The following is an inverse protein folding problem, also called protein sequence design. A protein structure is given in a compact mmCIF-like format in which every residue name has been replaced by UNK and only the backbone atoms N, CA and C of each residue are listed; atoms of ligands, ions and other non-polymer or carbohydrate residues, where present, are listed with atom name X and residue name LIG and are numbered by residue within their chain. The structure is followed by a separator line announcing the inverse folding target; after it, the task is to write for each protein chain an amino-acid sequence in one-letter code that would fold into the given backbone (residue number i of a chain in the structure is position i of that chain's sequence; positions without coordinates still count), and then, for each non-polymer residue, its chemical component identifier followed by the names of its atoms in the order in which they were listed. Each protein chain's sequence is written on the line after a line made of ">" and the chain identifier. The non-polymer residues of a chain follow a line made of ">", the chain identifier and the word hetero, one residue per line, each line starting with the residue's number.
data_IF_633995514445
#
_entry.id   IF_633995514445
#
_cell.length_a   1.000
_cell.length_b   1.000
_cell.length_c   1.000
_cell.angle_alpha   90.00
_cell.angle_beta   90.00
_cell.angle_gamma   90.00
#
_symmetry.space_group_name_H-M   'P 1'
#
loop_
_entity.id
_entity.type
_entity.pdbx_description
1 polymer ?
#
# COMPACT_ATOMS: atom_id res chain seq x y z
N UNK A 1 -31.17 -70.05 -32.17
CA UNK A 1 -31.62 -68.73 -32.13
C UNK A 1 -31.93 -68.34 -30.26
N UNK A 2 -30.86 -67.88 -29.65
CA UNK A 2 -30.98 -66.93 -28.64
C UNK A 2 -31.44 -65.69 -28.89
N UNK A 3 -32.38 -65.15 -27.78
CA UNK A 3 -32.76 -64.07 -28.01
C UNK A 3 -32.12 -63.19 -27.40
N UNK A 4 -32.06 -62.14 -27.80
CA UNK A 4 -31.33 -60.47 -27.12
C UNK A 4 -32.11 -60.27 -26.24
N UNK A 5 -31.59 -60.24 -24.80
CA UNK A 5 -32.23 -59.37 -23.98
C UNK A 5 -31.96 -58.00 -23.79
N UNK A 6 -32.45 -57.07 -23.77
CA UNK A 6 -32.49 -55.45 -24.13
C UNK A 6 -31.91 -55.38 -22.75
N UNK A 7 -30.68 -54.59 -22.27
CA UNK A 7 -30.32 -53.76 -21.41
C UNK A 7 -31.78 -52.76 -21.10
N UNK A 8 -31.43 -52.42 -19.65
CA UNK A 8 -32.74 -51.61 -19.58
C UNK A 8 -32.13 -50.58 -19.10
N UNK A 9 -32.49 -49.24 -20.29
CA UNK A 9 -32.05 -47.89 -19.90
C UNK A 9 -32.44 -47.42 -19.16
N UNK A 10 -31.00 -47.01 -17.83
CA UNK A 10 -31.26 -46.19 -17.09
C UNK A 10 -32.07 -44.35 -17.34
N UNK A 11 -33.46 -44.66 -16.85
CA UNK A 11 -34.19 -43.67 -16.71
C UNK A 11 -34.03 -42.74 -15.85
N UNK A 12 -33.09 -41.80 -16.07
CA UNK A 12 -32.96 -41.22 -14.63
C UNK A 12 -34.20 -40.02 -15.19
N UNK A 13 -34.89 -39.97 -14.17
CA UNK A 13 -36.16 -39.17 -14.22
C UNK A 13 -35.66 -37.51 -14.84
N UNK A 14 -36.49 -37.14 -15.34
CA UNK A 14 -36.30 -35.53 -15.53
C UNK A 14 -36.19 -34.74 -14.22
N UNK A 15 -35.31 -34.26 -13.89
CA UNK A 15 -34.81 -33.58 -12.99
C UNK A 15 -35.52 -31.97 -12.40
N UNK A 16 -36.48 -32.41 -12.05
CA UNK A 16 -37.09 -30.93 -11.98
C UNK A 16 -36.48 -29.91 -11.93
N UNK A 17 -37.44 -28.65 -12.46
CA UNK A 17 -36.56 -27.18 -12.34
C UNK A 17 -35.62 -27.15 -10.41
N UNK A 18 -34.43 -26.90 -10.52
CA UNK A 18 -33.95 -26.42 -9.47
C UNK A 18 -34.66 -25.33 -9.12
N UNK A 19 -35.50 -25.12 -7.82
CA UNK A 19 -35.86 -23.87 -7.45
C UNK A 19 -34.98 -23.01 -6.55
N UNK A 20 -34.40 -22.28 -6.88
CA UNK A 20 -33.43 -21.40 -6.08
C UNK A 20 -33.98 -19.87 -5.07
N UNK A 21 -34.54 -20.33 -4.16
CA UNK A 21 -35.48 -19.74 -3.27
C UNK A 21 -35.38 -18.23 -2.86
N UNK A 22 -33.70 -17.76 -2.69
CA UNK A 22 -33.58 -16.84 -1.81
C UNK A 22 -32.52 -16.56 -2.82
N UNK A 23 -31.76 -15.98 -4.36
CA UNK A 23 -30.83 -15.45 -4.75
C UNK A 23 -31.45 -14.61 -5.69
N UNK A 24 -30.98 -12.99 -5.40
CA UNK A 24 -30.99 -12.24 -6.39
C UNK A 24 -30.80 -12.41 -8.11
N UNK A 25 -31.65 -12.39 -8.92
CA UNK A 25 -31.43 -12.39 -10.28
C UNK A 25 -30.27 -12.19 -10.99
N UNK A 26 -29.83 -11.08 -10.56
CA UNK A 26 -28.04 -10.23 -10.79
C UNK A 26 -26.76 -11.41 -10.18
N UNK A 27 -27.38 -11.64 -9.02
CA UNK A 27 -26.10 -12.58 -8.65
C UNK A 27 -26.16 -14.09 -8.97
N UNK A 28 -27.26 -14.49 -9.39
CA UNK A 28 -27.69 -15.38 -10.06
C UNK A 28 -26.76 -15.53 -11.44
N UNK A 29 -27.71 -14.46 -12.52
CA UNK A 29 -26.44 -14.24 -13.56
C UNK A 29 -25.15 -13.72 -14.07
N UNK A 30 -24.65 -13.23 -12.61
CA UNK A 30 -23.05 -13.16 -12.76
C UNK A 30 -22.20 -14.74 -12.05
N UNK A 31 -23.16 -15.60 -11.25
CA UNK A 31 -22.53 -17.27 -11.10
C UNK A 31 -23.09 -17.59 -12.49
N UNK A 32 -23.58 -17.96 -13.24
CA UNK A 32 -23.53 -18.00 -14.37
C UNK A 32 -22.98 -18.18 -15.61
N UNK A 33 -22.40 -16.61 -15.55
CA UNK A 33 -21.51 -15.73 -16.54
C UNK A 33 -20.07 -16.63 -16.18
N UNK A 34 -19.84 -16.41 -14.82
CA UNK A 34 -19.05 -16.99 -14.44
C UNK A 34 -18.59 -18.65 -14.92
N UNK A 35 -19.37 -19.55 -14.82
CA UNK A 35 -19.28 -21.17 -14.90
C UNK A 35 -19.45 -21.02 -16.87
N UNK A 36 -19.67 -20.29 -16.85
CA UNK A 36 -19.71 -20.39 -18.86
C UNK A 36 -18.26 -20.00 -19.37
N UNK A 37 -17.99 -18.50 -18.39
CA UNK A 37 -16.85 -18.04 -19.50
C UNK A 37 -15.47 -17.68 -18.44
N UNK A 38 -15.61 -18.41 -17.28
CA UNK A 38 -14.55 -18.35 -15.98
C UNK A 38 -14.34 -16.61 -15.90
N UNK A 39 -15.38 -15.72 -15.99
CA UNK A 39 -15.29 -14.39 -16.08
C UNK A 39 -16.53 -14.00 -15.89
N UNK A 40 -16.86 -12.76 -14.83
CA UNK A 40 -17.78 -12.27 -14.35
C UNK A 40 -17.88 -10.19 -14.31
N UNK A 41 -19.21 -9.83 -15.14
CA UNK A 41 -18.82 -8.75 -15.17
C UNK A 41 -19.68 -7.88 -14.05
N UNK A 42 -19.36 -7.91 -12.89
CA UNK A 42 -19.76 -7.02 -11.91
C UNK A 42 -20.70 -5.32 -12.62
N UNK A 43 -21.72 -4.98 -13.11
CA UNK A 43 -22.23 -4.44 -13.23
C UNK A 43 -21.98 -2.99 -12.79
N UNK A 44 -21.66 -2.52 -11.54
CA UNK A 44 -21.47 -1.26 -10.87
C UNK A 44 -19.67 -1.13 -10.40
N UNK A 45 -19.05 -0.77 -11.26
CA UNK A 45 -17.87 -0.20 -10.48
C UNK A 45 -17.94 0.68 -9.10
N UNK A 46 -18.80 1.24 -9.09
CA UNK A 46 -19.76 2.08 -8.41
C UNK A 46 -19.95 1.24 -7.11
N UNK A 47 -20.61 0.44 -7.05
CA UNK A 47 -20.85 -0.32 -5.83
C UNK A 47 -19.81 -1.48 -4.97
N UNK A 48 -18.78 -1.86 -6.05
CA UNK A 48 -17.66 -2.55 -5.62
C UNK A 48 -16.91 -1.06 -4.89
N UNK A 49 -16.81 -0.10 -5.39
CA UNK A 49 -16.10 1.03 -4.31
C UNK A 49 -17.00 1.08 -3.19
N UNK A 50 -17.95 1.55 -3.50
CA UNK A 50 -18.77 1.98 -1.98
C UNK A 50 -18.98 0.56 -1.26
N UNK A 51 -18.83 -0.51 -1.47
CA UNK A 51 -18.58 -1.71 -0.49
C UNK A 51 -17.39 -1.83 -0.29
N UNK A 52 -15.99 -1.65 -0.42
CA UNK A 52 -15.10 -1.76 -0.09
C UNK A 52 -14.61 -0.60 0.64
N UNK A 53 -15.24 0.43 0.54
CA UNK A 53 -15.11 1.65 1.73
C UNK A 53 -15.97 1.31 3.14
N UNK A 54 -17.22 0.51 2.94
CA UNK A 54 -17.74 0.37 3.27
C UNK A 54 -17.34 -1.00 4.71
N UNK A 55 -16.73 -1.75 3.99
CA UNK A 55 -16.09 -3.10 4.55
C UNK A 55 -14.34 -3.04 5.09
N UNK A 56 -14.03 -1.64 4.62
CA UNK A 56 -12.57 -1.17 5.08
C UNK A 56 -12.22 -1.58 6.22
N UNK A 57 -10.94 -2.31 6.38
CA UNK A 57 -9.97 -2.77 7.61
C UNK A 57 -8.46 -2.42 7.48
N UNK A 58 -7.88 -2.07 8.82
CA UNK A 58 -6.41 -2.36 8.47
C UNK A 58 -5.47 -3.10 8.01
N UNK A 59 -6.16 -4.37 7.97
CA UNK A 59 -5.70 -5.43 7.35
C UNK A 59 -5.84 -5.40 5.87
N UNK A 60 -7.07 -4.65 5.05
CA UNK A 60 -7.55 -4.87 3.65
C UNK A 60 -6.92 -3.70 3.26
N UNK A 61 -6.48 -2.32 3.99
CA UNK A 61 -7.01 -0.93 3.04
C UNK A 61 -5.26 -1.13 2.38
N UNK A 62 -4.62 -1.77 2.51
CA UNK A 62 -2.89 -1.80 1.99
C UNK A 62 -3.43 -2.31 0.48
N UNK A 63 -3.69 -3.66 0.35
CA UNK A 63 -4.49 -4.33 -0.55
C UNK A 63 -5.79 -3.43 -1.50
N UNK A 64 -6.10 -2.83 -0.66
CA UNK A 64 -7.44 -1.88 -1.35
C UNK A 64 -7.13 -1.01 -2.27
N UNK A 65 -5.89 -0.19 -1.54
CA UNK A 65 -4.91 0.82 -2.19
C UNK A 65 -4.66 0.56 -3.59
N UNK A 66 -3.51 -0.82 -3.58
CA UNK A 66 -2.99 -1.06 -4.06
C UNK A 66 -3.89 -1.84 -5.53
N UNK A 67 -5.07 -1.93 -5.46
CA UNK A 67 -6.08 -2.72 -6.47
C UNK A 67 -6.38 -1.01 -7.34
N UNK A 68 -6.94 0.36 -5.76
CA UNK A 68 -7.48 1.03 -6.53
C UNK A 68 -6.64 2.08 -7.23
N UNK A 69 -5.29 1.92 -7.05
CA UNK A 69 -3.90 2.55 -7.77
C UNK A 69 -4.12 1.47 -9.20
N UNK A 70 -4.12 0.18 -9.44
CA UNK A 70 -3.99 -0.05 -10.67
C UNK A 70 -4.88 -0.16 -11.47
N UNK A 71 -6.72 0.14 -11.04
CA UNK A 71 -7.85 0.16 -11.82
C UNK A 71 -7.71 1.40 -11.60
N UNK A 72 -6.72 2.38 -11.42
CA UNK A 72 -7.29 3.84 -11.46
C UNK A 72 -8.48 4.71 -10.65
N UNK A 73 -8.58 4.34 -10.00
CA UNK A 73 -9.48 4.48 -9.18
C UNK A 73 -9.38 5.35 -8.04
N UNK A 74 -9.35 7.14 -8.36
CA UNK A 74 -9.10 8.31 -7.85
C UNK A 74 -9.92 7.97 -6.36
N UNK A 75 -11.20 8.05 -6.66
CA UNK A 75 -12.18 8.26 -5.02
C UNK A 75 -11.72 7.67 -4.19
N UNK A 76 -11.76 5.87 -4.14
CA UNK A 76 -11.17 4.96 -3.56
C UNK A 76 -9.88 4.94 -3.03
N UNK A 77 -8.70 5.43 -4.01
CA UNK A 77 -7.31 5.98 -3.69
C UNK A 77 -7.45 6.90 -2.35
N UNK A 78 -8.08 7.95 -2.16
CA UNK A 78 -8.48 9.01 -1.74
C UNK A 78 -8.69 8.84 -0.09
N UNK A 79 -9.92 7.74 -0.41
CA UNK A 79 -10.59 6.81 0.61
C UNK A 79 -9.53 6.19 1.91
N UNK A 80 -8.98 5.49 0.91
CA UNK A 80 -7.82 4.61 1.45
C UNK A 80 -7.02 5.22 1.85
N UNK A 81 -6.51 6.47 1.26
CA UNK A 81 -5.22 7.22 1.85
C UNK A 81 -5.71 7.84 3.27
N UNK A 82 -6.79 8.78 3.01
CA UNK A 82 -7.32 8.59 4.30
C UNK A 82 -7.45 8.31 5.65
N UNK A 83 -8.18 7.32 5.44
CA UNK A 83 -8.31 5.64 6.46
C UNK A 83 -6.86 5.51 6.61
N UNK A 84 -5.57 5.14 6.03
CA UNK A 84 -3.98 5.16 6.12
C UNK A 84 -3.65 6.44 7.20
N UNK A 85 -4.32 7.36 6.83
CA UNK A 85 -3.57 9.07 7.91
C UNK A 85 -4.20 8.92 9.06
N UNK A 86 -5.35 8.11 9.00
CA UNK A 86 -6.13 8.17 10.91
C UNK A 86 -5.42 7.07 11.42
N UNK A 87 -4.82 5.62 10.87
CA UNK A 87 -4.33 4.53 11.40
C UNK A 87 -3.04 4.51 11.20
N UNK A 88 -2.35 5.02 10.79
CA UNK A 88 -0.89 4.65 10.25
C UNK A 88 0.18 3.62 10.67
N UNK A 89 -0.02 3.94 12.31
CA UNK A 89 0.72 3.02 13.09
C UNK A 89 0.27 1.95 13.06
N UNK A 90 -0.57 1.76 12.80
CA UNK A 90 -1.21 0.29 12.84
C UNK A 90 -0.88 -0.57 11.50
N UNK A 91 -1.45 0.33 10.80
CA UNK A 91 -1.47 -0.02 9.42
C UNK A 91 0.15 -0.52 8.71
N UNK A 92 1.14 0.04 9.41
CA UNK A 92 2.74 0.16 9.27
C UNK A 92 2.84 -1.48 9.63
N UNK A 93 2.39 -1.76 10.69
CA UNK A 93 2.69 -3.46 11.08
C UNK A 93 1.95 -4.14 10.39
N UNK A 94 0.94 -3.75 9.88
CA UNK A 94 0.67 -5.61 8.94
C UNK A 94 1.31 -5.87 7.91
N UNK A 95 1.12 -7.24 7.79
CA UNK A 95 1.71 -7.91 6.70
C UNK A 95 1.39 -7.16 5.01
N UNK A 96 0.31 -6.56 4.99
CA UNK A 96 -0.20 -6.36 3.63
C UNK A 96 0.10 -4.71 3.48
N UNK A 97 1.30 -3.60 4.60
CA UNK A 97 1.83 -2.98 4.15
C UNK A 97 3.62 -3.70 3.77
N UNK A 98 3.56 -4.64 4.25
CA UNK A 98 5.31 -5.28 3.88
C UNK A 98 5.14 -5.66 2.14
N UNK A 99 3.92 -6.19 1.93
CA UNK A 99 3.39 -6.44 0.30
C UNK A 99 3.49 -5.78 -0.51
N UNK A 100 3.11 -4.62 -0.05
CA UNK A 100 3.31 -3.37 -0.96
C UNK A 100 3.80 -3.30 -2.28
N UNK A 101 3.65 -2.67 -3.41
CA UNK A 101 4.54 -2.05 -4.90
C UNK A 101 5.62 -0.88 -3.82
N UNK A 102 6.49 -0.89 -4.61
CA UNK A 102 7.39 0.47 -4.30
C UNK A 102 6.89 1.88 -4.71
N UNK A 103 5.95 1.36 -5.84
CA UNK A 103 4.61 2.77 -6.87
C UNK A 103 4.02 3.30 -5.82
N UNK A 104 3.32 2.55 -4.56
CA UNK A 104 2.33 2.57 -4.05
C UNK A 104 2.96 3.23 -2.75
N UNK A 105 3.69 2.13 -2.21
CA UNK A 105 4.77 2.60 -1.04
C UNK A 105 5.12 4.27 -1.39
N UNK A 106 5.47 4.75 -2.40
CA UNK A 106 5.90 5.72 -2.31
C UNK A 106 4.86 6.79 -2.30
N UNK A 107 3.75 6.29 -3.00
CA UNK A 107 2.52 7.38 -3.13
C UNK A 107 1.94 7.61 -1.41
N UNK A 108 2.09 6.77 -0.94
CA UNK A 108 2.02 6.66 0.70
C UNK A 108 2.52 7.85 1.75
N UNK A 109 4.05 7.32 1.08
CA UNK A 109 4.97 8.32 1.92
C UNK A 109 5.11 9.68 1.78
N UNK A 110 4.66 9.79 0.43
CA UNK A 110 4.52 11.58 -0.20
C UNK A 110 3.26 12.02 0.66
N UNK A 111 2.15 11.44 1.13
CA UNK A 111 1.62 12.41 1.98
C UNK A 111 1.77 13.11 2.89
N UNK A 112 1.84 13.90 3.78
CA UNK A 112 2.05 15.11 4.47
C UNK A 112 0.84 14.82 5.40
N UNK A 113 0.17 14.39 5.71
CA UNK A 113 -0.70 13.43 6.80
C UNK A 113 -0.82 12.72 6.93
N UNK A 114 0.53 11.91 7.55
CA UNK A 114 0.24 10.74 8.04
C UNK A 114 1.04 10.99 9.28
N UNK A 115 -0.18 10.14 10.50
CA UNK A 115 0.46 9.66 11.87
C UNK A 115 1.72 9.41 12.50
N UNK A 116 2.69 9.24 11.75
CA UNK A 116 3.80 8.99 12.39
C UNK A 116 5.18 9.78 12.70
N UNK A 117 6.10 9.04 12.95
CA UNK A 117 7.63 10.12 13.17
C UNK A 117 8.22 9.72 11.60
N UNK A 118 8.80 10.64 11.60
CA UNK A 118 10.19 9.84 10.25
C UNK A 118 10.78 8.66 10.55
N UNK A 119 11.33 8.43 11.85
CA UNK A 119 12.11 6.96 12.72
C UNK A 119 11.35 6.18 12.48
N UNK A 120 9.99 6.13 12.67
CA UNK A 120 8.95 5.09 12.42
C UNK A 120 8.88 4.56 11.03
N UNK A 121 8.28 5.48 10.22
CA UNK A 121 8.85 5.30 8.78
C UNK A 121 9.93 4.57 8.16
N UNK A 122 10.99 5.25 8.58
CA UNK A 122 12.39 4.70 8.46
C UNK A 122 12.51 3.31 8.62
N UNK A 123 12.36 3.24 9.75
CA UNK A 123 12.00 1.56 9.95
C UNK A 123 11.59 0.65 9.69
N UNK A 124 10.14 0.98 9.16
CA UNK A 124 9.21 0.47 8.07
C UNK A 124 9.43 0.45 6.43
N UNK A 125 9.80 0.84 6.11
CA UNK A 125 10.22 0.98 4.80
C UNK A 125 11.86 0.00 4.48
N UNK A 126 12.56 0.16 5.47
CA UNK A 126 13.84 -0.95 5.62
C UNK A 126 13.39 -2.57 5.76
N UNK A 127 12.30 -3.15 6.63
CA UNK A 127 11.49 -4.01 7.11
C UNK A 127 10.55 -4.23 5.60
N UNK A 128 10.20 -3.57 5.15
CA UNK A 128 9.47 -3.73 3.60
C UNK A 128 10.91 -4.13 2.75
N UNK A 129 11.77 -3.08 2.78
CA UNK A 129 12.49 -3.54 1.52
C UNK A 129 13.62 -4.98 1.95
N UNK A 130 13.37 -5.09 2.99
CA UNK A 130 14.33 -6.42 3.12
C UNK A 130 13.04 -7.85 2.44
N UNK A 131 12.46 -8.03 2.99
CA UNK A 131 10.84 -8.58 2.33
C UNK A 131 10.80 -8.27 1.01
N UNK A 132 10.60 -6.94 0.28
CA UNK A 132 10.96 -7.20 -0.93
C UNK A 132 11.48 -7.44 -1.72
N UNK A 133 13.23 -7.43 -0.91
CA UNK A 133 14.47 -7.91 -1.57
C UNK A 133 14.24 -9.57 -1.83
N UNK A 134 13.68 -9.91 -0.46
CA UNK A 134 13.49 -11.15 -0.84
C UNK A 134 12.84 -12.06 -1.78
N UNK A 135 11.39 -11.31 -2.04
CA UNK A 135 10.80 -11.37 -2.88
C UNK A 135 10.80 -11.64 -4.37
N UNK A 136 11.87 -10.48 -4.48
CA UNK A 136 12.01 -10.13 -5.85
C UNK A 136 13.38 -10.51 -6.12
N UNK A 137 14.26 -11.41 -5.29
CA UNK A 137 15.74 -11.53 -5.93
C UNK A 137 16.58 -10.60 -6.49
N UNK A 138 16.32 -8.96 -5.60
CA UNK A 138 17.10 -7.97 -6.19
C UNK A 138 18.03 -7.05 -4.85
N UNK A 139 18.70 -6.70 -4.63
CA UNK A 139 19.27 -6.12 -3.90
C UNK A 139 18.24 -4.83 -3.40
N UNK A 140 18.45 -4.86 -1.82
CA UNK A 140 17.69 -3.97 -1.20
C UNK A 140 17.68 -2.52 -1.97
N UNK A 141 19.19 -1.73 -2.07
CA UNK A 141 19.01 -0.23 -2.46
C UNK A 141 18.57 -0.12 -3.94
N UNK A 142 18.45 -1.12 -4.77
CA UNK A 142 17.57 -1.23 -5.95
C UNK A 142 15.98 -1.01 -5.95
N UNK A 143 15.51 -1.97 -4.78
CA UNK A 143 14.29 -2.06 -4.89
C UNK A 143 13.56 -1.19 -3.99
N UNK A 144 14.50 -0.20 -2.95
CA UNK A 144 14.08 0.75 -2.28
C UNK A 144 14.40 2.25 -2.69
N UNK A 145 15.00 2.25 -4.11
CA UNK A 145 15.11 3.91 -4.62
C UNK A 145 14.29 4.62 -4.73
N UNK A 146 12.28 3.97 -4.95
CA UNK A 146 11.14 4.99 -4.86
C UNK A 146 11.19 5.45 -3.88
N UNK A 147 11.12 4.24 -2.42
CA UNK A 147 10.40 4.65 -1.32
C UNK A 147 11.15 5.73 -0.53
N UNK A 148 12.65 5.30 -1.24
CA UNK A 148 13.38 5.97 -0.37
C UNK A 148 13.87 7.60 -0.36
N UNK A 149 13.29 8.12 -1.50
CA UNK A 149 13.37 9.24 -2.03
C UNK A 149 12.48 9.86 -1.25
N UNK A 150 11.15 9.61 -0.84
CA UNK A 150 10.26 10.10 -0.25
C UNK A 150 10.19 10.55 1.00
N UNK A 151 11.20 9.94 1.86
CA UNK A 151 11.64 10.15 2.99
C UNK A 151 12.29 11.21 3.65
N UNK A 152 11.82 11.69 4.39
CA UNK A 152 12.07 13.16 5.11
C UNK A 152 13.40 13.58 6.21
N UNK A 153 14.42 12.59 5.30
CA UNK A 153 15.32 12.48 6.41
C UNK A 153 16.25 13.65 7.20
N UNK A 154 15.81 15.27 6.22
CA UNK A 154 16.47 17.05 6.71
C UNK A 154 15.62 16.56 8.01
N UNK A 155 14.07 16.33 8.55
CA UNK A 155 13.73 16.41 9.32
C UNK A 155 14.14 15.85 10.62
N UNK A 156 14.79 14.60 10.41
CA UNK A 156 15.62 13.60 11.56
C UNK A 156 16.34 14.89 12.01
N UNK A 157 17.07 14.95 13.48
CA UNK A 157 17.83 15.36 14.75
C UNK A 157 18.93 14.38 14.21
N UNK A 158 19.69 15.59 14.78
CA UNK A 158 21.62 15.03 14.37
C UNK A 158 22.01 13.67 15.32
N UNK A 159 21.50 13.55 16.10
CA UNK A 159 22.05 12.10 16.56
C UNK A 159 21.42 10.84 16.13
N UNK A 160 19.48 11.15 15.62
CA UNK A 160 19.43 10.11 14.84
C UNK A 160 19.80 10.18 13.56
N UNK A 161 20.48 11.00 12.94
CA UNK A 161 20.49 10.84 11.37
C UNK A 161 22.35 10.39 11.65
N UNK A 162 22.65 10.45 12.84
CA UNK A 162 24.22 9.74 12.82
C UNK A 162 23.85 7.70 13.41
N UNK A 163 22.63 7.83 14.33
CA UNK A 163 22.41 6.34 14.16
C UNK A 163 21.89 5.33 12.80
N UNK A 164 21.00 6.49 12.12
CA UNK A 164 20.75 5.76 10.92
C UNK A 164 21.76 5.65 9.90
N UNK A 165 22.95 6.63 10.34
CA UNK A 165 24.08 6.02 9.07
C UNK A 165 25.26 5.11 9.74
N UNK A 166 25.04 4.87 10.95
CA UNK A 166 25.46 3.20 11.88
C UNK A 166 24.57 2.08 10.85
N UNK A 167 23.09 2.66 10.80
CA UNK A 167 22.46 1.69 10.30
C UNK A 167 22.98 1.18 8.65
N UNK A 168 22.68 2.27 8.20
CA UNK A 168 22.74 2.18 6.47
C UNK A 168 23.97 1.56 6.52
N UNK A 169 25.35 1.70 7.38
CA UNK A 169 26.97 0.80 6.62
C UNK A 169 26.37 -0.71 6.88
N UNK A 170 25.74 -1.36 7.10
CA UNK A 170 25.40 -2.82 7.66
C UNK A 170 24.01 -2.87 6.19
N UNK A 171 22.84 -1.85 6.03
CA UNK A 171 21.91 -2.45 5.05
C UNK A 171 21.98 -1.71 3.91
N UNK A 172 22.48 -0.92 3.69
CA UNK A 172 23.16 0.18 2.14
C UNK A 172 21.53 0.49 1.98
N UNK A 173 20.78 0.66 2.25
CA UNK A 173 19.56 1.19 1.90
C UNK A 173 19.36 2.41 1.16
N UNK A 174 20.03 3.49 2.10
CA UNK A 174 19.56 4.63 1.70
C UNK A 174 21.50 5.22 1.10
N UNK A 175 21.10 5.97 -0.18
CA UNK A 175 22.04 6.24 -1.17
C UNK A 175 22.90 7.18 -0.23
N UNK A 176 24.02 7.66 -0.18
CA UNK A 176 25.05 8.44 0.80
C UNK A 176 24.66 10.04 0.28
N UNK A 177 24.36 10.35 -1.15
CA UNK A 177 23.69 11.31 -1.19
C UNK A 177 22.65 11.89 -0.76
N UNK A 178 21.73 11.51 -0.12
CA UNK A 178 20.59 11.66 0.57
C UNK A 178 21.15 12.04 1.82
N UNK A 179 21.75 11.39 2.65
CA UNK A 179 22.47 11.68 4.01
C UNK A 179 22.83 12.71 3.70
N UNK A 180 24.19 12.81 2.95
CA UNK A 180 24.61 13.95 2.94
C UNK A 180 23.77 15.33 2.55
N UNK A 181 23.07 15.23 1.84
CA UNK A 181 21.90 16.33 1.99
C UNK A 181 21.04 16.85 3.36
N UNK A 182 21.21 15.83 3.94
CA UNK A 182 20.41 15.91 5.52
C UNK A 182 21.25 16.58 6.23
N UNK A 183 22.86 15.88 6.23
CA UNK A 183 23.40 16.78 6.62
C UNK A 183 24.16 18.35 6.49
N UNK A 184 23.94 18.53 4.97
CA UNK A 184 24.13 19.98 4.54
C UNK A 184 22.94 20.69 5.00
N UNK A 185 21.46 19.98 5.09
CA UNK A 185 20.44 20.85 5.77
C UNK A 185 20.56 21.54 6.77
N UNK A 186 20.94 20.78 7.49
CA UNK A 186 21.51 20.75 9.20
C UNK A 186 22.59 21.86 9.32
N UNK A 187 24.10 21.35 8.69
CA UNK A 187 24.64 22.11 8.55
C UNK A 187 24.47 23.73 8.26
N UNK A 188 23.73 23.93 7.68
CA UNK A 188 23.67 25.09 6.73
C UNK A 188 22.41 26.10 6.95
N UNK A 189 21.41 25.30 8.00
CA UNK A 189 20.51 25.67 8.55
C UNK A 189 19.88 26.63 7.49
N UNK A 190 19.43 26.51 6.04
CA UNK A 190 19.03 27.16 4.79
C UNK A 190 18.87 25.33 3.75
N UNK A 191 17.81 25.67 3.35
CA UNK A 191 17.13 24.88 2.54
C UNK A 191 17.26 24.38 0.86
N UNK A 192 19.09 25.07 0.62
CA UNK A 192 19.51 24.95 -0.44
C UNK A 192 20.14 23.94 -0.83
N UNK A 193 18.91 23.14 -2.18
CA UNK A 193 19.57 21.67 -2.69
C UNK A 193 18.63 20.65 -2.23
N UNK A 194 17.60 21.02 -1.49
CA UNK A 194 16.62 19.92 -0.23
C UNK A 194 15.15 20.26 -1.65
N UNK A 195 14.30 18.96 -1.84
CA UNK A 195 12.86 19.52 -2.59
C UNK A 195 11.87 19.98 -1.37
N UNK A 196 11.44 21.07 -1.49
CA UNK A 196 10.72 21.76 -0.49
C UNK A 196 9.41 20.72 0.24
N UNK A 197 9.30 19.49 -0.31
CA UNK A 197 8.37 18.55 0.38
C UNK A 197 9.62 17.75 0.93
N UNK A 198 10.28 17.30 1.11
CA UNK A 198 11.54 16.68 2.18
C UNK A 198 11.69 17.59 3.47
N UNK A 199 10.98 18.60 3.22
CA UNK A 199 11.24 19.75 4.23
C UNK A 199 9.86 20.13 5.21
N UNK A 200 8.66 19.65 4.98
CA UNK A 200 7.58 19.78 5.25
C UNK A 200 7.38 18.53 6.64
N UNK A 201 7.05 19.00 7.93
CA UNK A 201 6.55 17.52 9.13
C UNK A 201 5.42 17.22 8.34
N UNK A 202 5.24 15.77 8.60
CA UNK A 202 4.00 15.58 8.80
C UNK A 202 3.37 15.66 9.78
N UNK A 203 1.90 15.20 9.61
CA UNK A 203 0.96 15.73 10.61
C UNK A 203 0.99 15.05 12.23
N UNK A 204 2.19 14.10 12.15
CA UNK A 204 2.65 12.83 13.53
C UNK A 204 4.25 13.18 13.73
N UNK A 205 5.01 14.10 13.14
CA UNK A 205 6.16 14.40 12.90
C UNK A 205 6.31 14.91 14.66
N UNK A 206 7.21 14.03 15.26
CA UNK A 206 7.50 14.81 17.05
C UNK A 206 7.94 16.07 16.93
N UNK A 207 7.89 17.39 17.47
CA UNK A 207 8.42 18.41 17.34
C UNK A 207 10.11 18.63 17.87
N UNK A 208 10.87 18.90 17.13
CA UNK A 208 12.37 19.36 17.07
C UNK A 208 12.72 20.72 17.61
N UNK A 209 13.47 20.91 18.01
CA UNK A 209 14.17 21.98 18.28
C UNK A 209 14.68 23.04 17.11
N UNK A 210 15.03 22.28 16.03
CA UNK A 210 15.58 22.78 14.09
C UNK A 210 14.38 22.90 13.80
N UNK A 211 13.31 22.56 13.62
CA UNK A 211 12.25 22.15 13.09
C UNK A 211 12.00 24.57 12.90
N UNK A 212 11.99 25.32 13.71
CA UNK A 212 11.92 26.22 13.69
C UNK A 212 12.57 27.43 12.50
N UNK A 213 13.35 26.68 12.24
CA UNK A 213 14.31 27.21 11.16
C UNK A 213 14.05 26.69 9.87
N UNK A 214 13.49 25.64 10.14
CA UNK A 214 12.51 24.89 8.86
C UNK A 214 11.51 25.38 8.28
N UNK A 215 10.54 25.88 9.16
CA UNK A 215 9.46 26.52 8.87
C UNK A 215 9.36 28.23 8.17
N UNK A 216 9.09 28.52 6.72
CA UNK A 216 8.85 29.69 6.13
C UNK A 216 8.23 30.25 6.31
N UNK A 217 7.85 30.02 7.76
CA UNK A 217 6.72 31.70 8.32
C UNK A 217 7.27 31.99 9.77
N UNK A 218 8.84 32.16 9.93
CA UNK A 218 9.43 32.54 11.23
C UNK A 218 9.86 33.81 10.44
N UNK A 219 9.48 34.72 10.21
CA UNK A 219 9.65 35.87 10.22
C UNK A 219 9.74 36.90 11.02
#
# INVERSE_FOLDING_TARGET
>A
MLTSNEDPLSSVPPQGPFILGNVQPEVFLAVIEFLYTNSVTLNSHTLCVEFIKDTLSVEQVCEALQAAVTYGQADLQQHCLAFIESHTMAVVRTRGFHELSDTVLARVLRSDHLAADELDLVQAVREWAHVSSAVLERPVPEVATLPVQELRLPLLAPSELAMLESQNQRDLLIPVDSIAAAWRSHALRHRSGVPSHLCRPRHGTRPRNHHRHLDPHSK
#
